data_IF_540488148030
#
_entry.id   IF_540488148030
#
_cell.length_a   1.000
_cell.length_b   1.000
_cell.length_c   1.000
_cell.angle_alpha   90.00
_cell.angle_beta   90.00
_cell.angle_gamma   90.00
#
_symmetry.space_group_name_H-M   'P 1'
#
loop_
_entity.id
_entity.type
_entity.pdbx_description
1 polymer ?
#
# COMPACT_ATOMS: atom_id res chain seq x y z
N UNK A 1 37.65 5.50 5.45
CA UNK A 1 36.91 4.78 4.56
C UNK A 1 37.53 3.51 3.42
N UNK A 2 38.21 4.94 2.79
CA UNK A 2 38.76 3.89 1.25
C UNK A 2 40.08 3.01 1.69
N UNK A 3 40.69 3.42 2.42
CA UNK A 3 42.30 2.84 2.82
C UNK A 3 41.82 1.68 3.51
N UNK A 4 41.01 1.87 4.66
CA UNK A 4 40.61 1.26 5.83
C UNK A 4 39.87 -0.21 5.09
N UNK A 5 39.29 0.17 4.18
CA UNK A 5 38.94 -0.85 3.29
C UNK A 5 39.64 -1.52 2.41
N UNK A 6 41.05 -1.00 1.44
CA UNK A 6 41.50 -1.57 0.86
C UNK A 6 41.98 -2.28 1.79
N UNK A 7 43.11 -2.12 3.32
CA UNK A 7 43.58 -2.89 4.47
C UNK A 7 43.18 -3.38 4.54
N UNK A 8 41.21 -3.69 5.28
CA UNK A 8 40.56 -4.89 5.29
C UNK A 8 40.18 -6.36 4.14
N UNK A 9 40.20 -5.66 2.67
CA UNK A 9 40.25 -6.59 1.79
C UNK A 9 41.52 -6.86 1.40
N UNK A 10 42.97 -6.68 2.07
CA UNK A 10 44.37 -7.51 1.94
C UNK A 10 44.26 -9.03 1.99
N UNK A 11 43.68 -9.24 3.67
CA UNK A 11 44.05 -10.05 3.64
C UNK A 11 42.80 -11.40 3.47
N UNK A 12 41.86 -11.10 2.81
CA UNK A 12 41.16 -11.63 1.70
C UNK A 12 41.21 -12.23 0.32
N UNK A 13 42.51 -11.31 -0.37
CA UNK A 13 42.36 -11.68 -1.41
C UNK A 13 41.76 -10.99 -2.75
N UNK A 14 40.99 -10.06 -1.93
CA UNK A 14 39.35 -8.88 -2.95
C UNK A 14 40.27 -8.07 -3.64
N UNK A 15 40.09 -8.24 -4.88
CA UNK A 15 40.70 -6.76 -5.95
C UNK A 15 39.49 -5.97 -5.96
N UNK A 16 39.13 -4.92 -4.66
CA UNK A 16 38.20 -3.62 -4.60
C UNK A 16 38.64 -3.15 -5.44
N UNK A 17 37.94 -2.63 -6.77
CA UNK A 17 37.73 -1.60 -7.50
C UNK A 17 37.03 -0.60 -6.69
N UNK A 18 37.44 -0.04 -5.58
CA UNK A 18 36.54 1.63 -5.66
C UNK A 18 36.54 2.50 -6.60
N UNK A 19 35.34 2.54 -7.57
CA UNK A 19 35.12 3.39 -8.39
C UNK A 19 35.46 5.22 -7.71
N UNK A 20 36.61 4.81 -8.15
CA UNK A 20 37.27 6.89 -7.39
C UNK A 20 36.21 8.08 -8.47
N UNK A 21 36.42 9.31 -7.79
CA UNK A 21 35.60 10.00 -8.91
C UNK A 21 34.21 10.43 -8.44
N UNK A 22 33.54 9.94 -7.59
CA UNK A 22 32.58 10.93 -7.01
C UNK A 22 32.69 12.70 -7.15
N UNK A 23 32.74 13.59 -7.88
CA UNK A 23 32.57 14.96 -6.96
C UNK A 23 31.45 15.48 -5.99
N UNK A 24 32.06 16.08 -5.51
CA UNK A 24 30.79 16.65 -4.29
C UNK A 24 29.31 17.30 -5.36
N UNK A 25 29.50 17.42 -6.65
CA UNK A 25 28.42 17.57 -7.32
C UNK A 25 27.43 16.18 -7.29
N UNK A 26 28.48 15.17 -7.43
CA UNK A 26 27.94 13.29 -7.24
C UNK A 26 27.46 13.52 -6.12
N UNK A 27 27.39 13.48 -4.91
CA UNK A 27 27.05 13.05 -3.67
C UNK A 27 25.50 13.42 -3.55
N UNK A 28 24.95 14.35 -4.40
CA UNK A 28 23.70 14.23 -4.34
C UNK A 28 22.37 13.31 -5.13
N UNK A 29 21.76 12.94 -4.56
CA UNK A 29 20.73 11.88 -4.83
C UNK A 29 20.78 11.04 -5.92
N UNK A 30 20.54 11.67 -7.19
CA UNK A 30 20.09 11.84 -8.82
C UNK A 30 21.73 11.30 -9.37
N UNK A 31 22.92 12.16 -9.03
CA UNK A 31 24.26 11.80 -9.51
C UNK A 31 24.45 10.89 -8.74
N UNK A 32 24.10 10.37 -7.97
CA UNK A 32 24.53 8.60 -7.51
C UNK A 32 23.99 8.01 -7.86
N UNK A 33 22.55 7.51 -8.31
CA UNK A 33 22.11 6.90 -9.33
C UNK A 33 22.21 6.71 -10.70
N UNK A 34 23.04 7.53 -11.61
CA UNK A 34 23.69 7.71 -12.60
C UNK A 34 25.09 7.30 -12.57
N UNK A 35 25.30 7.74 -11.50
CA UNK A 35 27.06 7.15 -11.13
C UNK A 35 26.92 5.53 -11.28
N UNK A 36 26.06 5.56 -10.53
CA UNK A 36 25.47 3.92 -10.38
C UNK A 36 25.65 2.90 -11.09
N UNK A 37 24.70 3.76 -12.06
CA UNK A 37 24.47 2.94 -13.39
C UNK A 37 25.82 2.60 -14.54
N UNK A 38 26.51 3.64 -14.41
CA UNK A 38 27.87 3.87 -15.29
C UNK A 38 28.76 2.87 -14.88
N UNK A 39 28.64 2.92 -13.85
CA UNK A 39 29.68 2.00 -12.73
C UNK A 39 29.62 0.04 -12.96
N UNK A 40 28.56 0.33 -12.71
CA UNK A 40 28.64 -1.04 -13.01
C UNK A 40 27.93 -2.18 -14.50
N UNK A 41 28.25 -0.66 -15.47
CA UNK A 41 28.53 -0.84 -17.10
C UNK A 41 29.93 -1.69 -17.32
N UNK A 42 30.37 -1.39 -16.14
CA UNK A 42 32.00 -1.06 -16.12
C UNK A 42 32.64 -2.42 -15.73
N UNK A 43 31.81 -2.97 -14.53
CA UNK A 43 32.31 -4.63 -13.61
C UNK A 43 32.13 -5.98 -14.48
N UNK A 44 32.60 -6.60 -14.16
CA UNK A 44 32.28 -8.14 -14.35
C UNK A 44 31.35 -8.46 -13.90
N UNK A 45 29.87 -8.59 -14.59
CA UNK A 45 28.20 -9.20 -14.21
C UNK A 45 28.47 -9.93 -12.31
N UNK A 46 29.66 -10.56 -12.59
CA UNK A 46 29.35 -12.10 -11.95
C UNK A 46 30.32 -11.73 -10.63
N UNK A 47 30.74 -10.82 -10.12
CA UNK A 47 31.59 -10.15 -9.53
C UNK A 47 30.48 -9.55 -8.49
N UNK A 48 30.69 -10.03 -6.65
CA UNK A 48 29.78 -9.30 -6.01
C UNK A 48 30.27 -7.58 -6.07
N UNK A 49 28.68 -6.79 -5.53
CA UNK A 49 28.80 -5.55 -5.62
C UNK A 49 27.72 -5.12 -4.39
N UNK A 50 28.64 -4.19 -4.18
CA UNK A 50 28.40 -3.51 -2.87
C UNK A 50 27.69 -1.90 -3.33
N UNK A 51 27.16 -1.35 -2.56
CA UNK A 51 26.15 -0.92 -2.46
C UNK A 51 26.19 0.33 -1.44
N UNK A 52 27.35 1.51 -1.08
CA UNK A 52 27.21 2.18 -0.11
C UNK A 52 26.22 3.25 -0.28
N UNK A 53 25.38 3.61 1.11
CA UNK A 53 24.75 4.52 1.05
C UNK A 53 24.79 5.91 0.98
N UNK A 54 24.48 6.84 -0.03
CA UNK A 54 24.63 7.98 -0.08
C UNK A 54 24.29 8.65 1.50
N UNK A 55 23.86 8.58 2.02
CA UNK A 55 22.98 8.72 3.63
C UNK A 55 24.06 8.23 4.81
N UNK A 56 25.60 7.44 4.00
CA UNK A 56 26.65 7.27 5.09
C UNK A 56 26.89 8.20 5.87
N UNK A 57 27.50 8.02 7.43
CA UNK A 57 27.77 9.10 8.13
C UNK A 57 29.54 9.03 7.88
N UNK A 58 30.27 9.21 6.99
CA UNK A 58 31.20 8.72 6.51
C UNK A 58 32.47 8.98 7.85
N UNK A 59 32.26 10.33 8.41
CA UNK A 59 32.82 10.43 9.99
C UNK A 59 32.64 9.53 11.13
N UNK A 60 31.53 8.75 11.13
CA UNK A 60 31.37 7.82 12.35
C UNK A 60 31.50 6.73 11.58
N UNK A 61 32.84 6.19 10.66
CA UNK A 61 32.71 5.25 9.94
C UNK A 61 33.97 4.14 10.79
N UNK A 62 33.62 3.14 11.16
CA UNK A 62 34.29 2.50 12.51
C UNK A 62 34.64 1.36 12.02
N UNK A 63 35.56 0.59 12.81
CA UNK A 63 36.00 -1.16 12.38
C UNK A 63 34.90 -1.91 12.62
N UNK A 64 33.71 -1.82 13.25
CA UNK A 64 32.23 -2.14 13.56
C UNK A 64 31.69 -2.37 12.12
N UNK A 65 31.72 -0.88 11.32
CA UNK A 65 31.22 -1.01 10.31
C UNK A 65 31.43 -1.36 9.00
N UNK A 66 33.13 -1.53 9.41
CA UNK A 66 33.80 -2.41 8.09
C UNK A 66 33.84 -3.91 8.42
N UNK A 67 33.68 -4.54 9.50
CA UNK A 67 33.83 -5.98 10.12
C UNK A 67 32.22 -6.50 9.68
N UNK A 68 30.83 -5.25 9.76
CA UNK A 68 29.43 -5.50 9.08
C UNK A 68 29.70 -5.76 8.08
N UNK A 69 30.13 -4.91 6.93
CA UNK A 69 30.75 -5.51 5.59
C UNK A 69 31.14 -6.92 5.19
N UNK A 70 32.18 -6.92 5.76
CA UNK A 70 33.02 -8.26 5.63
C UNK A 70 32.19 -9.62 5.76
N UNK A 71 31.51 -9.58 7.36
CA UNK A 71 30.33 -10.33 7.80
C UNK A 71 29.05 -10.77 6.30
N UNK A 72 28.81 -9.30 5.73
CA UNK A 72 28.20 -9.78 4.94
C UNK A 72 28.24 -10.53 3.54
N UNK A 73 29.08 -10.00 3.18
CA UNK A 73 30.14 -10.49 1.78
C UNK A 73 30.63 -11.88 2.17
N UNK A 74 30.71 -12.03 3.32
CA UNK A 74 31.29 -14.01 3.50
C UNK A 74 29.99 -14.54 3.61
N UNK A 75 28.81 -14.04 4.52
CA UNK A 75 28.06 -14.77 4.23
C UNK A 75 27.06 -15.09 2.82
N UNK A 76 27.32 -14.06 1.62
CA UNK A 76 26.54 -14.44 0.40
C UNK A 76 28.06 -15.80 -0.07
N UNK A 77 28.90 -15.57 0.22
CA UNK A 77 29.83 -16.72 -0.01
C UNK A 77 29.93 -17.97 -0.20
N UNK A 78 29.53 -17.52 1.17
CA UNK A 78 29.83 -19.41 2.13
C UNK A 78 27.74 -19.83 1.87
N UNK A 79 26.59 -19.47 1.10
CA UNK A 79 25.68 -19.71 1.00
C UNK A 79 25.25 -19.39 -0.44
N UNK A 80 25.94 -19.66 -1.28
CA UNK A 80 25.44 -19.78 -3.12
C UNK A 80 24.49 -19.83 -3.32
N UNK A 81 23.80 -20.69 -2.45
CA UNK A 81 21.97 -20.94 -3.24
C UNK A 81 21.95 -19.54 -2.47
N UNK A 82 21.82 -19.04 -1.87
CA UNK A 82 21.15 -17.61 -1.44
C UNK A 82 21.71 -16.60 -2.94
N UNK A 83 22.61 -17.00 -3.39
CA UNK A 83 23.39 -15.58 -4.75
C UNK A 83 22.31 -15.59 -5.60
N UNK A 84 21.50 -14.53 -5.81
CA UNK A 84 20.75 -14.19 -6.92
C UNK A 84 19.12 -14.08 -6.18
N UNK A 85 19.04 -15.03 -4.72
CA UNK A 85 17.70 -14.39 -4.31
C UNK A 85 18.05 -13.88 -2.95
N UNK A 86 18.80 -13.45 -2.34
CA UNK A 86 19.11 -12.49 -1.18
C UNK A 86 19.97 -11.10 -1.64
N UNK A 87 19.74 -10.34 -1.15
CA UNK A 87 20.45 -8.85 -0.52
C UNK A 87 20.69 -9.17 0.98
N UNK A 88 21.62 -8.42 1.21
CA UNK A 88 22.10 -8.16 2.43
C UNK A 88 22.23 -7.23 2.62
N UNK A 89 21.55 -6.41 4.10
CA UNK A 89 21.17 -5.33 4.31
C UNK A 89 22.50 -4.94 5.61
N UNK A 90 21.63 -4.40 6.38
CA UNK A 90 22.42 -3.85 7.48
C UNK A 90 21.88 -3.36 8.87
N UNK A 91 21.94 -3.63 9.94
CA UNK A 91 21.87 -2.68 10.89
C UNK A 91 21.76 -0.96 10.76
N UNK A 92 20.59 -0.03 11.15
CA UNK A 92 21.00 0.85 10.95
C UNK A 92 21.46 1.90 12.45
N UNK A 93 22.93 2.19 12.56
CA UNK A 93 23.37 2.80 13.42
C UNK A 93 22.92 4.89 13.30
N UNK A 94 22.07 5.37 13.75
CA UNK A 94 22.30 6.74 13.92
C UNK A 94 22.28 7.27 15.05
N UNK A 95 21.36 8.20 15.89
CA UNK A 95 21.63 8.36 16.95
C UNK A 95 21.42 7.35 18.11
N UNK A 96 20.78 6.57 17.52
CA UNK A 96 20.25 5.08 17.93
C UNK A 96 20.32 4.08 17.17
N UNK A 97 21.05 3.10 17.98
CA UNK A 97 20.68 1.79 17.21
C UNK A 97 19.03 1.04 16.41
N UNK A 98 19.12 0.82 15.32
CA UNK A 98 17.65 0.38 14.43
C UNK A 98 18.21 -0.68 13.67
N UNK A 99 17.55 -2.00 14.56
CA UNK A 99 17.35 -3.18 13.16
C UNK A 99 16.21 -3.44 12.80
N UNK A 100 15.64 -2.60 11.68
CA UNK A 100 14.18 -2.35 11.14
C UNK A 100 14.61 -3.10 9.78
N UNK A 101 14.04 -4.25 9.68
CA UNK A 101 13.73 -5.28 8.71
C UNK A 101 12.34 -4.74 8.39
N UNK A 102 11.82 -4.40 7.55
CA UNK A 102 11.04 -4.14 6.73
C UNK A 102 10.01 -5.10 5.92
N UNK A 103 8.59 -5.36 5.93
CA UNK A 103 7.69 -5.71 4.86
C UNK A 103 7.62 -4.82 3.83
N UNK A 104 7.30 -5.01 3.13
CA UNK A 104 6.36 -3.78 1.43
C UNK A 104 5.55 -4.28 1.33
N UNK A 105 4.22 -3.27 1.44
CA UNK A 105 3.03 -4.01 0.93
C UNK A 105 2.91 -2.91 -0.34
N UNK A 106 3.04 -2.84 -1.40
CA UNK A 106 2.40 -2.46 -2.47
C UNK A 106 1.08 -2.78 -3.10
N UNK A 107 -0.09 -2.64 -2.57
CA UNK A 107 -1.25 -2.79 -2.87
C UNK A 107 -2.40 -2.59 -2.72
N UNK A 108 -3.08 -1.94 -4.15
CA UNK A 108 -4.06 -1.13 -4.13
C UNK A 108 -4.27 -0.13 -3.86
N UNK A 109 -3.25 0.92 -4.67
CA UNK A 109 -2.92 2.08 -4.84
C UNK A 109 -2.26 2.79 -3.59
N UNK A 110 -2.13 1.37 -2.91
CA UNK A 110 -0.67 1.72 -1.18
C UNK A 110 0.34 1.19 -1.68
N UNK A 111 1.11 2.07 -0.99
CA UNK A 111 2.70 1.81 -0.85
C UNK A 111 2.98 1.77 1.07
N UNK A 112 3.21 0.56 1.86
CA UNK A 112 3.04 0.85 3.08
C UNK A 112 4.39 -0.25 3.79
N UNK A 113 5.48 0.17 4.00
CA UNK A 113 6.48 -0.11 4.92
C UNK A 113 6.21 -0.37 6.37
N UNK A 114 6.18 -1.89 6.84
CA UNK A 114 5.69 -2.15 7.98
C UNK A 114 6.94 -3.12 8.51
N UNK A 115 7.06 -3.27 10.15
CA UNK A 115 8.44 -3.95 10.59
C UNK A 115 8.17 -5.63 10.76
N UNK A 116 8.65 -6.13 10.12
CA UNK A 116 8.85 -7.91 9.78
C UNK A 116 8.67 -8.19 12.12
N UNK A 117 8.07 -8.75 12.39
CA UNK A 117 8.14 -9.38 13.65
C UNK A 117 9.77 -10.30 13.52
N UNK A 118 9.96 -9.14 14.52
CA UNK A 118 11.77 -10.06 14.63
C UNK A 118 11.70 -11.32 15.51
N UNK A 119 11.22 -12.38 15.67
CA UNK A 119 11.23 -13.61 16.19
C UNK A 119 12.00 -14.12 15.66
N UNK A 120 13.76 -13.93 15.71
CA UNK A 120 14.55 -14.60 15.17
C UNK A 120 14.62 -15.92 14.89
N UNK A 121 13.95 -16.23 13.93
CA UNK A 121 14.07 -18.01 13.16
C UNK A 121 15.54 -18.42 12.42
N UNK A 122 16.06 -16.82 12.26
CA UNK A 122 17.46 -17.18 11.46
C UNK A 122 18.94 -16.68 11.75
N UNK A 123 19.63 -17.29 12.30
CA UNK A 123 21.10 -16.70 12.84
C UNK A 123 22.02 -16.71 11.82
N UNK A 124 23.02 -15.60 12.11
CA UNK A 124 24.47 -15.64 11.04
C UNK A 124 25.15 -17.17 11.55
N UNK A 125 26.08 -17.21 10.43
CA UNK A 125 27.48 -17.71 10.94
C UNK A 125 28.05 -17.94 12.02
N UNK A 126 27.80 -16.46 12.82
CA UNK A 126 28.22 -16.24 13.95
C UNK A 126 27.59 -15.78 15.04
N UNK A 127 26.34 -16.37 14.87
CA UNK A 127 25.27 -16.72 16.12
C UNK A 127 24.39 -15.27 16.42
N UNK A 128 24.58 -14.38 15.46
CA UNK A 128 23.40 -13.26 15.39
C UNK A 128 22.55 -13.66 14.75
N UNK A 129 21.40 -12.79 15.57
CA UNK A 129 20.08 -13.21 15.19
C UNK A 129 20.13 -12.50 13.78
N UNK A 130 19.27 -12.82 12.53
CA UNK A 130 18.15 -12.35 11.63
C UNK A 130 17.30 -12.41 11.16
N UNK A 131 17.11 -11.38 10.54
CA UNK A 131 15.51 -11.31 9.60
C UNK A 131 15.39 -11.10 8.40
N UNK A 132 14.57 -11.70 7.60
CA UNK A 132 14.84 -11.49 6.72
C UNK A 132 13.21 -10.40 5.89
N UNK A 133 13.32 -9.72 5.33
CA UNK A 133 12.04 -8.89 4.72
C UNK A 133 12.34 -8.14 3.05
N UNK A 134 11.78 -7.04 2.99
CA UNK A 134 11.97 -6.47 1.79
C UNK A 134 12.59 -5.48 1.30
N UNK A 135 13.20 -4.74 2.72
CA UNK A 135 13.98 -4.21 2.96
C UNK A 135 14.54 -3.53 4.45
N UNK A 136 15.26 -3.08 4.52
CA UNK A 136 16.33 -2.51 5.89
C UNK A 136 16.84 -1.37 5.54
N UNK A 137 18.08 -1.41 4.99
CA UNK A 137 19.19 -0.25 4.86
C UNK A 137 19.12 0.44 2.87
N UNK A 138 19.85 1.32 3.07
CA UNK A 138 20.06 1.86 1.73
C UNK A 138 21.51 1.36 1.27
N UNK A 139 22.04 1.41 2.17
CA UNK A 139 23.50 0.15 2.04
C UNK A 139 23.51 -1.33 2.15
N UNK A 140 23.64 -2.12 0.99
CA UNK A 140 23.48 -3.14 0.01
C UNK A 140 24.40 -3.89 0.08
N UNK A 141 24.26 -5.08 0.10
CA UNK A 141 25.73 -6.10 -0.66
C UNK A 141 25.02 -7.60 -1.55
N UNK A 142 24.99 -7.04 -2.65
CA UNK A 142 24.16 -7.99 -3.71
C UNK A 142 25.55 -8.93 -4.00
N UNK A 143 24.96 -10.69 -4.53
CA UNK A 143 25.66 -11.42 -4.58
C UNK A 143 26.41 -11.30 -5.78
N UNK A 144 26.28 -10.57 -6.91
CA UNK A 144 26.56 -10.21 -7.70
C UNK A 144 25.93 -8.95 -8.48
N UNK A 145 27.20 -8.15 -9.24
CA UNK A 145 26.85 -6.98 -9.59
C UNK A 145 25.75 -6.67 -11.06
N UNK A 146 25.71 -7.92 -11.87
CA UNK A 146 24.78 -8.46 -12.74
C UNK A 146 23.46 -8.24 -12.04
N UNK A 147 23.17 -8.71 -11.38
CA UNK A 147 22.03 -8.75 -10.58
C UNK A 147 21.25 -7.51 -9.71
N UNK A 148 22.32 -6.21 -9.49
CA UNK A 148 22.16 -4.93 -9.11
C UNK A 148 21.90 -4.15 -10.18
N UNK A 149 22.78 -4.51 -11.39
CA UNK A 149 22.86 -3.53 -12.89
C UNK A 149 21.50 -3.91 -13.67
N UNK A 150 20.59 -5.14 -13.29
CA UNK A 150 19.46 -5.57 -13.97
C UNK A 150 18.70 -4.86 -12.97
N UNK A 151 18.19 -4.77 -11.57
CA UNK A 151 17.15 -3.90 -10.79
C UNK A 151 17.51 -2.29 -11.44
N UNK A 152 18.83 -2.17 -11.05
CA UNK A 152 18.83 -0.10 -11.40
C UNK A 152 18.60 -0.40 -12.99
N UNK A 153 18.32 -0.95 -13.51
CA UNK A 153 17.70 -0.77 -15.31
C UNK A 153 16.38 -0.29 -15.25
N UNK A 154 15.62 -0.10 -14.30
CA UNK A 154 14.13 -0.05 -14.05
C UNK A 154 13.71 0.65 -13.13
N UNK A 155 15.48 1.03 -12.01
CA UNK A 155 15.16 1.94 -11.34
C UNK A 155 15.19 3.59 -12.21
N UNK A 156 13.93 4.68 -11.78
CA UNK A 156 14.67 5.84 -12.50
C UNK A 156 14.85 7.24 -11.40
N UNK A 157 15.27 7.75 -11.40
CA UNK A 157 15.12 9.01 -11.24
C UNK A 157 14.06 10.08 -10.82
N UNK A 158 14.10 10.22 -9.27
CA UNK A 158 12.92 11.20 -9.09
C UNK A 158 13.14 12.62 -9.37
N UNK A 159 12.62 13.51 -9.77
CA UNK A 159 13.13 14.66 -9.96
C UNK A 159 12.08 15.86 -8.69
N UNK A 160 11.71 15.20 -8.10
CA UNK A 160 10.53 15.87 -7.03
C UNK A 160 11.44 15.47 -5.58
N UNK A 161 11.85 14.36 -5.50
CA UNK A 161 12.55 13.90 -4.32
C UNK A 161 13.55 12.75 -4.46
N UNK A 162 15.11 13.52 -4.28
CA UNK A 162 16.27 12.18 -4.80
C UNK A 162 16.50 11.25 -4.08
N UNK A 163 15.48 10.96 -2.67
CA UNK A 163 16.04 9.55 -2.00
C UNK A 163 14.89 8.44 -2.78
N UNK A 164 13.56 8.90 -3.86
CA UNK A 164 12.63 7.96 -3.88
C UNK A 164 13.52 6.73 -4.49
N UNK A 165 14.60 7.07 -5.86
CA UNK A 165 15.01 6.12 -6.31
C UNK A 165 15.64 4.75 -5.37
N UNK A 166 15.84 5.02 -3.78
CA UNK A 166 16.33 4.02 -2.97
C UNK A 166 14.78 2.94 -2.83
N UNK A 167 13.45 3.57 -2.55
CA UNK A 167 11.92 2.83 -2.62
C UNK A 167 11.48 2.18 -3.83
N UNK A 168 12.11 3.03 -5.00
CA UNK A 168 11.64 2.20 -6.25
C UNK A 168 12.91 1.23 -6.93
N UNK A 169 14.17 0.87 -5.90
CA UNK A 169 14.90 -0.12 -6.09
C UNK A 169 14.41 -1.10 -5.44
N UNK A 170 13.62 -1.18 -3.77
CA UNK A 170 12.98 -1.84 -3.11
C UNK A 170 11.92 -2.56 -3.74
N UNK A 171 11.16 -1.39 -4.46
CA UNK A 171 9.97 -2.04 -5.13
C UNK A 171 10.30 -3.02 -6.19
N UNK A 172 12.19 -2.90 -6.84
CA UNK A 172 12.36 -3.75 -7.97
C UNK A 172 12.55 -5.02 -7.08
N UNK A 173 13.38 -4.72 -5.57
CA UNK A 173 13.83 -6.08 -5.18
C UNK A 173 12.79 -7.19 -5.00
N UNK A 174 11.37 -6.62 -4.59
CA UNK A 174 10.29 -7.41 -4.43
C UNK A 174 9.83 -7.86 -5.68
N UNK A 175 9.57 -7.13 -6.69
CA UNK A 175 8.99 -7.95 -7.96
C UNK A 175 10.16 -8.45 -8.61
N UNK A 176 10.83 -8.67 -8.33
CA UNK A 176 12.25 -10.19 -8.56
C UNK A 176 12.25 -11.13 -7.99
N UNK A 177 11.55 -10.81 -6.68
CA UNK A 177 11.46 -12.08 -5.45
C UNK A 177 12.69 -12.14 -4.77
N UNK A 178 13.17 -11.14 -4.46
CA UNK A 178 14.55 -11.01 -4.20
C UNK A 178 13.73 -10.88 -2.56
N UNK A 179 14.68 -11.03 -1.14
CA UNK A 179 14.74 -10.64 0.16
C UNK A 179 15.66 -10.07 0.43
N UNK A 180 15.40 -9.45 1.42
CA UNK A 180 16.68 -8.47 2.23
C UNK A 180 17.00 -9.80 3.48
N UNK A 181 17.96 -10.12 3.98
CA UNK A 181 18.55 -10.41 4.91
C UNK A 181 19.50 -8.93 5.65
N UNK A 182 19.14 -9.01 6.66
CA UNK A 182 19.74 -7.81 8.05
C UNK A 182 20.02 -8.56 9.19
N UNK A 183 21.17 -8.37 9.99
CA UNK A 183 21.27 -9.27 10.99
C UNK A 183 21.89 -7.44 12.02
N UNK A 184 21.35 -8.04 13.29
CA UNK A 184 20.91 -7.14 14.43
C UNK A 184 22.83 -6.53 14.81
N UNK A 185 23.49 -7.19 14.55
CA UNK A 185 25.10 -7.06 14.86
C UNK A 185 25.46 -5.82 13.56
N UNK A 186 25.20 -6.05 13.08
CA UNK A 186 25.79 -5.59 11.79
C UNK A 186 25.53 -4.19 11.39
N UNK A 187 25.55 -3.16 12.18
CA UNK A 187 25.96 -1.80 12.37
C UNK A 187 26.28 -1.56 11.04
N UNK A 188 25.50 0.02 9.96
CA UNK A 188 26.39 0.61 9.20
C UNK A 188 25.83 2.34 9.67
N UNK A 189 26.76 2.80 9.88
CA UNK A 189 26.39 4.81 10.34
C UNK A 189 25.83 5.09 9.18
N UNK A 190 24.94 5.28 9.17
CA UNK A 190 23.79 5.68 8.22
C UNK A 190 22.46 6.41 8.24
N UNK A 191 21.87 7.18 7.82
CA UNK A 191 20.67 7.48 8.34
C UNK A 191 19.19 6.24 7.58
N UNK A 192 18.59 6.65 8.38
CA UNK A 192 16.70 6.19 7.74
C UNK A 192 16.65 6.86 6.32
N UNK A 193 16.56 6.04 5.32
CA UNK A 193 16.09 6.71 4.12
C UNK A 193 14.59 7.00 3.87
N UNK A 194 14.14 6.27 4.16
CA UNK A 194 12.27 6.00 4.30
C UNK A 194 12.07 7.70 5.31
N UNK A 195 12.83 8.21 5.95
CA UNK A 195 12.72 9.05 6.97
C UNK A 195 12.83 10.61 5.98
N UNK A 196 13.61 10.23 4.56
CA UNK A 196 13.89 11.34 3.74
C UNK A 196 13.13 11.33 2.30
N UNK A 197 12.25 10.01 2.28
CA UNK A 197 11.56 9.46 1.02
C UNK A 197 9.82 10.29 1.28
N UNK A 198 9.13 10.24 0.11
CA UNK A 198 7.81 11.35 -0.08
C UNK A 198 7.44 10.72 -1.02
N UNK A 199 5.55 10.66 -1.03
CA UNK A 199 4.77 10.39 -2.33
C UNK A 199 5.27 11.74 -2.70
N UNK A 200 5.61 11.54 -4.08
CA UNK A 200 5.78 12.43 -5.13
C UNK A 200 4.80 12.40 -6.09
N UNK A 201 4.83 13.45 -7.46
CA UNK A 201 3.60 12.52 -8.30
C UNK A 201 4.64 11.90 -9.56
N UNK A 202 5.75 12.24 -9.66
CA UNK A 202 6.21 11.20 -10.20
C UNK A 202 6.33 9.42 -9.54
N UNK A 203 6.76 8.95 -8.72
CA UNK A 203 6.62 8.04 -7.64
C UNK A 203 5.24 7.50 -8.08
N UNK A 204 4.19 8.15 -7.98
CA UNK A 204 2.40 7.80 -7.72
C UNK A 204 2.62 7.57 -9.12
N UNK A 205 2.93 8.21 -9.73
CA UNK A 205 2.42 8.18 -11.22
C UNK A 205 3.44 6.36 -11.87
N UNK A 206 4.55 6.56 -11.80
CA UNK A 206 4.87 4.94 -11.66
C UNK A 206 4.75 3.68 -11.26
N UNK A 207 4.42 3.96 -10.11
CA UNK A 207 3.47 2.83 -9.66
C UNK A 207 2.54 2.58 -8.80
N UNK A 208 1.47 3.61 -9.11
CA UNK A 208 0.13 3.28 -9.56
C UNK A 208 -0.22 3.65 -7.64
N UNK A 209 0.45 4.43 -7.40
CA UNK A 209 0.36 4.34 -5.79
C UNK A 209 -0.34 6.02 -5.14
N UNK A 210 -1.05 6.21 -4.96
CA UNK A 210 -1.68 7.48 -4.12
C UNK A 210 -1.60 7.34 -2.60
N UNK A 211 -1.50 6.38 -1.59
CA UNK A 211 -1.49 6.93 -0.25
C UNK A 211 0.35 5.92 -0.41
N UNK A 212 1.08 6.56 0.63
CA UNK A 212 2.15 5.78 1.39
C UNK A 212 2.52 5.99 2.63
N UNK A 213 2.94 5.16 3.37
CA UNK A 213 3.15 5.23 5.01
C UNK A 213 5.04 4.24 4.56
N UNK A 214 5.86 5.58 4.85
CA UNK A 214 7.36 5.26 4.56
C UNK A 214 8.06 5.42 6.24
N UNK A 215 7.11 5.69 7.08
CA UNK A 215 7.35 5.42 8.70
C UNK A 215 6.08 4.91 8.78
N UNK A 216 5.92 4.40 9.99
CA UNK A 216 4.93 3.73 10.81
C UNK A 216 4.04 4.92 11.29
N UNK A 217 2.80 5.32 11.28
CA UNK A 217 1.81 6.61 11.38
C UNK A 217 1.97 7.88 9.98
N UNK A 218 3.10 7.65 9.59
CA UNK A 218 3.05 9.01 8.84
C UNK A 218 2.61 8.82 6.95
N UNK A 219 1.35 9.09 7.02
CA UNK A 219 0.62 8.72 6.15
C UNK A 219 0.52 10.06 4.97
N UNK A 220 1.31 9.62 3.88
CA UNK A 220 1.27 10.27 2.61
C UNK A 220 0.41 10.33 1.60
N UNK A 221 -0.12 11.22 0.86
CA UNK A 221 -1.05 10.93 0.01
C UNK A 221 -0.76 11.96 -1.01
N UNK A 222 -1.12 11.53 -2.69
CA UNK A 222 -0.60 12.20 -3.91
C UNK A 222 -1.96 11.65 -4.61
N UNK A 223 -3.28 12.40 -4.91
CA UNK A 223 -4.48 11.99 -5.98
C UNK A 223 -3.67 12.19 -7.18
N UNK A 224 -3.78 11.03 -7.76
CA UNK A 224 -3.47 11.07 -9.33
C UNK A 224 -4.35 11.74 -10.16
N UNK A 225 -4.48 12.61 -11.40
CA UNK A 225 -5.27 13.18 -11.86
C UNK A 225 -5.69 12.39 -13.37
N UNK A 226 -7.64 12.65 -13.51
CA UNK A 226 -7.77 11.99 -14.93
C UNK A 226 -7.93 10.64 -14.23
N UNK A 227 -7.92 10.08 -13.49
CA UNK A 227 -8.60 8.91 -12.88
C UNK A 227 -9.83 9.15 -13.17
N UNK A 228 -10.51 8.85 -14.54
CA UNK A 228 -11.62 8.39 -14.94
C UNK A 228 -11.27 7.06 -14.30
N UNK A 229 -12.08 6.40 -13.40
CA UNK A 229 -12.11 5.48 -12.27
C UNK A 229 -12.87 4.65 -12.88
N UNK A 230 -13.82 5.10 -13.76
CA UNK A 230 -15.14 4.55 -15.12
C UNK A 230 -14.17 3.55 -15.78
N UNK A 231 -12.83 4.13 -16.29
CA UNK A 231 -12.67 3.35 -17.41
C UNK A 231 -11.12 2.53 -16.29
N UNK A 232 -10.93 2.44 -15.34
CA UNK A 232 -9.86 1.71 -14.42
C UNK A 232 -11.03 0.32 -13.98
N UNK A 233 -12.06 0.74 -13.87
CA UNK A 233 -13.15 -0.25 -12.99
C UNK A 233 -14.27 -1.02 -14.11
N UNK A 234 -13.77 -0.75 -15.59
CA UNK A 234 -14.18 -1.28 -16.75
C UNK A 234 -13.22 -1.97 -17.30
N UNK A 235 -12.19 -1.79 -16.60
CA UNK A 235 -10.92 -2.39 -16.92
C UNK A 235 -10.61 -4.28 -15.77
N UNK A 236 -11.59 -3.95 -14.72
CA UNK A 236 -11.56 -4.28 -13.52
C UNK A 236 -10.85 -4.52 -12.78
N UNK A 237 -10.05 -3.25 -12.52
CA UNK A 237 -8.72 -2.92 -11.75
C UNK A 237 -9.58 -2.04 -10.61
N UNK A 238 -8.55 -2.30 -9.57
CA UNK A 238 -8.98 -1.71 -7.93
C UNK A 238 -9.46 -0.19 -8.29
N UNK A 239 -10.46 0.22 -7.76
CA UNK A 239 -10.31 2.15 -7.70
C UNK A 239 -9.43 2.74 -6.74
N UNK A 240 -9.11 3.52 -7.18
CA UNK A 240 -8.05 4.42 -6.79
C UNK A 240 -8.52 4.74 -5.11
N UNK A 241 -7.42 4.82 -4.51
CA UNK A 241 -7.18 5.54 -3.06
C UNK A 241 -7.93 6.51 -2.90
N UNK A 242 -7.55 7.58 -2.98
CA UNK A 242 -7.88 8.57 -3.24
C UNK A 242 -10.12 8.62 -3.76
N UNK A 243 -9.74 8.25 -4.61
CA UNK A 243 -11.56 8.10 -4.85
C UNK A 243 -12.40 6.96 -3.60
N UNK A 244 -11.64 5.83 -3.55
CA UNK A 244 -12.21 5.20 -2.43
C UNK A 244 -12.58 5.88 -1.03
N UNK A 245 -11.67 7.07 -0.63
CA UNK A 245 -11.58 7.79 -0.06
C UNK A 245 -12.67 8.56 0.42
N UNK A 246 -12.85 9.39 -1.00
CA UNK A 246 -13.81 10.66 -1.32
C UNK A 246 -15.31 9.95 -1.22
N UNK A 247 -15.75 8.74 -1.74
CA UNK A 247 -16.87 7.97 -1.36
C UNK A 247 -16.90 7.55 -0.08
N UNK A 248 -16.27 7.29 1.15
CA UNK A 248 -16.28 7.05 2.21
C UNK A 248 -16.54 8.15 3.25
N UNK A 249 -16.04 9.56 2.65
CA UNK A 249 -16.01 10.75 3.11
C UNK A 249 -17.55 10.93 2.98
N UNK A 250 -17.97 10.94 1.48
CA UNK A 250 -19.40 10.90 1.32
C UNK A 250 -20.33 10.40 2.38
N UNK A 251 -20.45 8.99 2.18
CA UNK A 251 -20.75 7.94 3.01
C UNK A 251 -21.04 8.69 4.74
N UNK A 252 -19.72 9.26 5.13
CA UNK A 252 -19.76 9.67 6.71
C UNK A 252 -20.61 11.13 6.54
N UNK A 253 -20.73 11.64 5.66
CA UNK A 253 -21.12 13.14 5.20
C UNK A 253 -22.57 13.06 5.63
N UNK A 254 -23.32 12.31 4.49
CA UNK A 254 -24.48 11.94 4.09
C UNK A 254 -25.19 11.30 5.29
N UNK A 255 -24.34 10.19 6.22
CA UNK A 255 -24.92 9.66 7.15
C UNK A 255 -25.24 10.60 8.33
N UNK A 256 -24.04 11.64 8.62
CA UNK A 256 -24.09 12.41 9.67
C UNK A 256 -25.29 13.36 9.22
N UNK A 257 -25.29 14.18 8.32
CA UNK A 257 -26.39 14.99 8.31
C UNK A 257 -27.87 13.97 8.24
N UNK A 258 -28.21 13.09 8.04
CA UNK A 258 -29.51 12.01 8.26
C UNK A 258 -29.82 11.95 9.64
N UNK A 259 -28.88 11.62 10.13
CA UNK A 259 -29.10 11.42 11.55
C UNK A 259 -29.23 13.19 12.43
N UNK A 260 -28.26 13.72 11.88
CA UNK A 260 -28.75 15.10 12.62
C UNK A 260 -30.05 15.45 12.60
N UNK A 261 -31.09 15.40 11.09
CA UNK A 261 -31.90 16.32 11.33
C UNK A 261 -33.00 15.42 12.25
N UNK A 262 -32.99 14.44 12.75
CA UNK A 262 -33.95 13.77 13.56
C UNK A 262 -33.37 12.84 14.25
N UNK A 263 -33.69 12.25 16.09
CA UNK A 263 -32.93 11.70 16.83
C UNK A 263 -33.23 9.71 16.16
N UNK A 264 -34.33 9.77 15.69
CA UNK A 264 -35.18 8.72 15.18
C UNK A 264 -34.48 8.16 14.00
N UNK A 265 -33.61 9.06 13.26
CA UNK A 265 -33.17 8.74 12.17
C UNK A 265 -31.87 7.09 11.80
N UNK A 266 -31.62 6.37 10.80
CA UNK A 266 -30.88 5.99 10.99
C UNK A 266 -30.22 5.14 9.91
N UNK A 267 -29.31 4.78 9.77
CA UNK A 267 -28.47 4.26 8.41
C UNK A 267 -28.17 2.78 8.74
N UNK A 268 -29.19 2.11 7.53
CA UNK A 268 -28.18 0.58 7.20
C UNK A 268 -27.65 0.48 5.92
N UNK A 269 -26.57 -0.05 5.94
CA UNK A 269 -25.47 -0.34 4.60
C UNK A 269 -26.09 -1.56 3.94
N UNK A 270 -26.53 -1.62 2.87
CA UNK A 270 -26.51 -2.22 1.64
C UNK A 270 -25.68 -3.03 0.99
N UNK A 271 -25.90 -4.03 0.12
CA UNK A 271 -24.91 -4.62 -1.02
C UNK A 271 -22.90 -4.78 -0.96
N UNK A 272 -22.82 -4.18 -1.73
CA UNK A 272 -21.03 -4.00 -1.28
C UNK A 272 -20.86 -3.20 -0.26
N UNK A 273 -21.84 -2.11 0.11
CA UNK A 273 -21.49 -1.93 1.12
C UNK A 273 -21.81 -2.37 2.54
N UNK A 274 -22.61 -3.26 2.71
CA UNK A 274 -22.95 -3.91 4.17
C UNK A 274 -21.62 -4.85 4.03
N UNK A 275 -21.27 -5.64 2.83
CA UNK A 275 -19.82 -6.14 3.01
C UNK A 275 -18.62 -6.05 3.20
N UNK A 276 -18.63 -4.91 3.13
CA UNK A 276 -17.10 -4.13 3.52
C UNK A 276 -17.08 -4.09 5.40
N UNK A 277 -18.01 -4.21 6.00
CA UNK A 277 -18.09 -4.77 7.26
C UNK A 277 -17.72 -6.06 7.55
N UNK A 278 -17.54 -6.69 7.16
CA UNK A 278 -16.75 -8.02 7.10
C UNK A 278 -15.42 -8.07 6.78
N UNK A 279 -14.82 -7.16 5.95
CA UNK A 279 -13.49 -6.75 6.33
C UNK A 279 -12.49 -6.05 6.79
N UNK A 280 -13.08 -5.95 8.01
CA UNK A 280 -13.05 -4.78 8.93
C UNK A 280 -13.84 -3.65 8.41
N UNK A 281 -14.67 -3.18 8.53
CA UNK A 281 -15.43 -2.26 8.37
C UNK A 281 -14.67 -0.47 8.58
N UNK A 282 -13.45 -0.45 9.47
CA UNK A 282 -13.01 0.21 9.56
C UNK A 282 -11.33 0.64 8.26
N UNK A 283 -11.20 -0.30 8.27
CA UNK A 283 -10.06 -0.53 6.82
C UNK A 283 -10.75 -0.13 5.28
N UNK A 284 -11.84 0.23 4.79
CA UNK A 284 -12.58 1.40 3.92
C UNK A 284 -13.27 0.20 3.16
N UNK A 285 -13.93 1.27 2.28
CA UNK A 285 -14.75 0.55 1.01
C UNK A 285 -14.02 -0.95 0.20
N UNK A 286 -14.77 -1.71 -0.28
CA UNK A 286 -14.09 -2.71 -0.82
C UNK A 286 -13.17 -1.77 -2.13
N UNK A 287 -11.98 -2.69 -2.53
CA UNK A 287 -11.06 -1.99 -3.64
C UNK A 287 -11.69 -1.92 -4.87
N UNK A 288 -12.50 -2.83 -5.48
CA UNK A 288 -13.37 -2.39 -6.68
C UNK A 288 -14.55 -1.90 -6.72
N UNK A 289 -15.38 -1.42 -5.36
CA UNK A 289 -16.38 -1.12 -5.38
C UNK A 289 -16.04 0.61 -5.54
N UNK A 290 -17.67 0.71 -6.25
CA UNK A 290 -17.73 2.46 -6.77
C UNK A 290 -18.41 3.02 -6.16
N UNK A 291 -19.15 2.74 -5.61
CA UNK A 291 -20.30 3.86 -5.01
C UNK A 291 -20.34 3.18 -3.47
N UNK A 292 -21.51 3.71 -2.46
CA UNK A 292 -21.78 3.19 -1.34
C UNK A 292 -23.27 2.83 -1.55
N UNK A 293 -24.44 1.70 -1.15
CA UNK A 293 -25.61 1.55 -1.19
C UNK A 293 -26.02 1.44 0.27
N UNK A 294 -26.71 2.33 0.57
CA UNK A 294 -27.49 2.60 2.19
C UNK A 294 -28.71 2.97 1.76
N UNK A 295 -29.24 2.16 3.14
CA UNK A 295 -30.94 2.70 3.47
C UNK A 295 -30.90 3.57 4.29
N UNK A 296 -31.75 4.65 4.24
CA UNK A 296 -31.91 5.87 5.29
C UNK A 296 -33.34 5.57 5.66
N UNK A 297 -33.32 5.46 7.09
CA UNK A 297 -34.69 4.79 7.28
C UNK A 297 -34.77 5.88 8.69
N UNK A 298 -36.02 5.92 8.95
CA UNK A 298 -36.64 6.68 10.12
C UNK A 298 -37.78 5.91 10.50
N UNK A 299 -38.14 6.46 11.69
CA UNK A 299 -39.11 6.15 12.66
C UNK A 299 -40.73 7.33 12.26
N UNK A 300 -40.19 8.22 11.69
CA UNK A 300 -41.35 9.15 11.34
C UNK A 300 -41.75 9.07 9.79
N UNK A 301 -43.07 9.53 9.71
CA UNK A 301 -43.42 10.01 8.44
C UNK A 301 -42.97 10.80 7.57
N UNK A 302 -42.17 10.71 7.00
CA UNK A 302 -41.36 11.23 5.95
C UNK A 302 -41.97 10.80 4.48
N UNK A 303 -42.26 12.07 3.82
CA UNK A 303 -42.38 11.57 2.45
C UNK A 303 -40.73 11.58 1.25
N UNK A 304 -40.63 10.74 -0.50
CA UNK A 304 -38.99 11.34 -0.97
C UNK A 304 -39.46 11.88 -0.90
N UNK A 305 -40.56 13.09 -1.29
CA UNK A 305 -40.46 14.41 -2.02
C UNK A 305 -39.78 15.26 -0.65
N UNK A 306 -40.46 15.16 0.87
CA UNK A 306 -40.10 15.89 1.95
C UNK A 306 -38.83 15.09 1.92
N UNK A 307 -38.06 14.02 1.65
CA UNK A 307 -36.66 14.11 1.50
C UNK A 307 -35.91 14.89 0.55
N UNK A 308 -36.10 14.76 -0.48
CA UNK A 308 -35.68 15.56 -1.46
C UNK A 308 -35.88 17.18 -1.25
N UNK A 309 -37.06 17.98 -0.64
CA UNK A 309 -36.86 19.05 -0.52
C UNK A 309 -36.16 19.39 0.28
N UNK A 310 -34.95 17.98 1.59
CA UNK A 310 -34.42 18.82 2.54
C UNK A 310 -33.00 18.52 2.18
N UNK A 311 -32.65 17.55 0.59
CA UNK A 311 -31.37 18.21 0.36
C UNK A 311 -31.15 19.47 -0.57
N UNK A 312 -32.52 19.99 -0.37
CA UNK A 312 -32.72 21.72 -1.04
C UNK A 312 -31.93 22.58 -0.14
N UNK A 313 -32.03 22.12 1.23
CA UNK A 313 -31.55 23.20 2.69
C UNK A 313 -30.33 22.85 2.45
N UNK A 314 -29.52 24.62 2.96
CA UNK A 314 -28.54 24.96 2.68
C UNK A 314 -27.68 23.74 3.79
N UNK A 315 -28.10 23.52 4.58
CA UNK A 315 -27.62 22.20 5.70
C UNK A 315 -26.81 20.78 4.52
N UNK A 316 -27.83 20.70 3.78
CA UNK A 316 -27.61 19.39 2.71
C UNK A 316 -26.31 20.06 1.88
N UNK A 317 -26.48 21.62 1.11
CA UNK A 317 -25.62 21.56 0.05
C UNK A 317 -24.58 21.92 0.84
N UNK A 318 -24.37 22.30 2.14
CA UNK A 318 -22.40 22.45 3.03
C UNK A 318 -22.29 21.21 3.24
N UNK A 319 -22.74 19.96 2.99
CA UNK A 319 -21.84 18.54 2.56
C UNK A 319 -21.33 18.33 1.04
N UNK A 320 -21.55 19.16 0.48
CA UNK A 320 -20.77 18.78 -0.99
C UNK A 320 -21.52 17.94 -1.54
N UNK A 321 -22.41 17.59 -1.42
CA UNK A 321 -23.45 16.25 -2.13
C UNK A 321 -24.35 17.17 -3.11
N UNK A 322 -24.61 16.06 -4.36
CA UNK A 322 -26.05 16.23 -4.98
C UNK A 322 -26.50 15.19 -5.18
N UNK A 323 -28.39 15.88 -4.36
CA UNK A 323 -28.70 14.28 -4.88
C UNK A 323 -29.95 14.38 -6.43
N UNK A 324 -30.48 13.49 -6.32
CA UNK A 324 -31.39 13.13 -7.64
C UNK A 324 -31.75 11.94 -7.67
N UNK A 325 -33.55 12.23 -7.84
CA UNK A 325 -34.52 11.64 -7.53
C UNK A 325 -34.36 10.35 -8.66
N UNK A 326 -34.53 9.23 -8.47
CA UNK A 326 -34.97 8.20 -9.20
C UNK A 326 -35.81 7.25 -9.08
N UNK A 327 -36.59 7.30 -10.40
CA UNK A 327 -37.34 6.28 -10.17
C UNK A 327 -36.72 4.97 -11.41
N UNK A 328 -36.55 3.91 -10.27
CA UNK A 328 -36.20 2.67 -11.17
C UNK A 328 -37.51 1.79 -12.41
N UNK A 329 -36.66 1.60 -13.49
CA UNK A 329 -37.31 0.79 -14.26
C UNK A 329 -37.93 -0.63 -13.41
N UNK A 330 -38.58 -0.96 -12.67
CA UNK A 330 -39.36 -1.50 -11.86
C UNK A 330 -38.59 -2.21 -10.19
N UNK A 331 -37.98 -0.85 -10.21
CA UNK A 331 -38.05 -1.28 -8.38
C UNK A 331 -37.52 0.21 -7.52
N UNK A 332 -37.63 -0.12 -6.49
CA UNK A 332 -37.92 0.92 -5.28
C UNK A 332 -36.89 2.12 -6.07
N UNK A 333 -37.91 3.01 -5.76
CA UNK A 333 -37.39 4.77 -5.39
C UNK A 333 -36.39 4.66 -4.50
N UNK A 334 -35.13 5.18 -5.64
CA UNK A 334 -33.99 5.47 -4.76
C UNK A 334 -33.79 6.82 -4.86
N UNK A 335 -32.58 7.50 -4.56
CA UNK A 335 -31.77 8.97 -4.43
C UNK A 335 -30.16 8.47 -4.92
N UNK A 336 -30.08 8.96 -5.96
CA UNK A 336 -28.48 9.02 -6.20
C UNK A 336 -28.22 10.28 -6.06
N UNK A 337 -26.70 9.87 -5.60
CA UNK A 337 -25.87 10.94 -5.01
C UNK A 337 -24.24 11.23 -5.76
N UNK A 338 -24.05 12.50 -5.90
CA UNK A 338 -23.15 12.78 -6.18
C UNK A 338 -22.43 14.13 -5.85
N UNK A 339 -20.72 13.76 -6.34
CA UNK A 339 -20.24 14.78 -6.14
C UNK A 339 -19.03 15.32 -6.86
N UNK A 340 -19.32 17.08 -6.74
CA UNK A 340 -18.96 17.51 -8.21
C UNK A 340 -17.59 16.89 -8.58
N UNK A 341 -16.36 16.20 -8.23
CA UNK A 341 -15.07 15.98 -8.33
C UNK A 341 -15.12 14.93 -8.95
N UNK A 342 -16.28 14.23 -8.79
CA UNK A 342 -16.44 12.86 -9.30
C UNK A 342 -17.50 12.79 -10.33
N UNK A 343 -17.39 12.48 -11.95
CA UNK A 343 -18.24 12.38 -13.04
C UNK A 343 -19.45 11.80 -12.70
N UNK A 344 -18.87 10.60 -12.23
CA UNK A 344 -20.41 9.18 -11.40
C UNK A 344 -21.04 9.50 -11.00
N UNK A 345 -21.95 8.90 -10.40
CA UNK A 345 -22.81 8.77 -8.84
C UNK A 345 -21.66 8.37 -8.24
N UNK A 346 -21.97 8.47 -6.39
CA UNK A 346 -20.84 8.07 -5.58
C UNK A 346 -21.86 7.39 -4.47
N UNK A 347 -23.01 7.29 -4.59
CA UNK A 347 -23.44 6.41 -4.02
C UNK A 347 -25.45 6.28 -4.11
N UNK A 348 -25.70 5.27 -3.46
CA UNK A 348 -27.88 4.86 -3.51
C UNK A 348 -27.65 5.24 -2.38
N UNK A 349 -29.09 6.14 -2.13
CA UNK A 349 -29.94 5.70 -1.18
C UNK A 349 -31.03 5.67 -1.36
N UNK A 350 -31.55 4.26 -0.69
CA UNK A 350 -32.77 3.94 -0.39
C UNK A 350 -33.64 4.78 1.02
N UNK A 351 -34.42 5.75 0.74
CA UNK A 351 -35.00 5.97 1.99
C UNK A 351 -36.57 5.82 2.57
N UNK A 352 -36.16 5.16 3.41
CA UNK A 352 -37.51 4.44 4.18
C UNK A 352 -38.21 5.11 5.06
N UNK A 353 -39.43 5.03 5.64
CA UNK A 353 -40.07 5.95 6.56
C UNK A 353 -40.96 4.67 7.50
N UNK A 354 -41.20 4.96 8.46
CA UNK A 354 -41.83 4.28 9.09
C UNK A 354 -41.14 2.71 9.37
N UNK A 355 -39.92 2.80 9.71
CA UNK A 355 -38.97 1.61 10.03
C UNK A 355 -38.51 1.75 11.49
N UNK A 356 -39.27 0.66 12.31
CA UNK A 356 -38.81 1.24 13.53
C UNK A 356 -37.40 0.40 13.92
N UNK A 357 -36.72 1.37 14.43
CA UNK A 357 -35.10 1.07 15.01
C UNK A 357 -35.25 -0.45 15.58
N UNK A 358 -36.15 -1.02 16.45
CA UNK A 358 -35.96 -1.97 17.19
C UNK A 358 -35.78 -3.46 16.14
N UNK A 359 -36.32 -3.38 14.63
CA UNK A 359 -36.19 -4.12 13.70
C UNK A 359 -34.67 -4.19 13.64
N UNK A 360 -33.80 -3.47 13.84
CA UNK A 360 -32.42 -3.43 13.41
C UNK A 360 -31.37 -2.92 14.73
N UNK A 361 -31.36 -4.05 16.09
CA UNK A 361 -30.96 -3.69 17.05
C UNK A 361 -29.43 -3.79 17.25
N UNK A 362 -28.78 -4.69 16.32
CA UNK A 362 -27.36 -4.39 16.12
C UNK A 362 -26.77 -3.37 15.70
N UNK A 363 -25.73 -3.02 16.33
CA UNK A 363 -24.73 -1.69 15.98
C UNK A 363 -23.31 -2.46 15.14
N UNK A 364 -22.75 -1.52 14.60
CA UNK A 364 -21.71 -1.63 13.87
C UNK A 364 -21.06 -0.17 13.47
N UNK A 365 -19.40 -0.57 13.17
CA UNK A 365 -19.02 0.72 12.74
C UNK A 365 -18.16 0.41 10.88
N UNK A 366 -18.88 1.25 10.32
CA UNK A 366 -18.48 1.16 9.01
C UNK A 366 -18.05 2.53 8.48
N UNK A 367 -16.80 2.77 7.97
CA UNK A 367 -16.31 3.92 7.30
C UNK A 367 -16.42 5.08 8.56
N UNK A 368 -15.92 4.74 9.82
CA UNK A 368 -15.85 5.31 11.06
C UNK A 368 -17.24 6.75 11.40
N UNK A 369 -18.49 5.19 10.72
CA UNK A 369 -19.94 5.79 11.12
C UNK A 369 -19.99 4.56 11.68
N UNK A 370 -21.41 4.65 12.79
CA UNK A 370 -22.23 4.03 13.40
C UNK A 370 -23.14 3.63 12.09
N UNK A 371 -23.71 2.33 11.99
CA UNK A 371 -24.56 1.60 11.23
C UNK A 371 -25.36 0.63 12.24
N UNK A 372 -26.64 0.42 11.64
CA UNK A 372 -27.70 -0.41 12.36
C UNK A 372 -27.68 -1.49 11.24
N UNK A 373 -27.60 -3.15 11.70
CA UNK A 373 -28.30 -4.20 11.31
C UNK A 373 -29.61 -4.63 11.84
N UNK A 374 -30.11 -5.57 11.14
CA UNK A 374 -31.65 -6.10 11.26
C UNK A 374 -31.70 -7.51 11.14
N UNK A 375 -32.13 -8.62 11.37
CA UNK A 375 -31.78 -10.34 11.27
C UNK A 375 -32.40 -10.65 9.84
N UNK A 376 -33.25 -9.60 9.12
CA UNK A 376 -34.01 -9.52 7.64
C UNK A 376 -32.69 -9.27 7.03
N UNK A 377 -31.84 -8.17 7.33
CA UNK A 377 -31.12 -7.74 6.33
C UNK A 377 -30.04 -8.52 5.91
N UNK A 378 -29.45 -9.35 7.30
CA UNK A 378 -28.55 -10.18 6.94
C UNK A 378 -28.98 -11.92 6.40
N UNK A 379 -30.24 -12.11 6.37
CA UNK A 379 -30.71 -12.94 5.64
C UNK A 379 -30.61 -12.68 4.24
N UNK A 380 -31.28 -11.31 4.11
CA UNK A 380 -31.19 -11.19 2.12
C UNK A 380 -30.16 -10.97 1.76
N UNK A 381 -28.70 -10.69 2.29
CA UNK A 381 -27.49 -10.25 1.71
C UNK A 381 -27.01 -11.79 1.79
N UNK A 382 -26.80 -12.83 3.05
CA UNK A 382 -25.89 -13.81 3.18
C UNK A 382 -26.40 -14.87 2.98
N UNK A 383 -27.80 -15.19 2.60
CA UNK A 383 -28.70 -16.41 2.65
C UNK A 383 -29.86 -16.49 1.25
N UNK A 384 -29.91 -15.24 0.71
CA UNK A 384 -30.55 -15.01 -0.42
C UNK A 384 -29.59 -14.40 -1.27
N UNK A 385 -28.85 -13.41 -1.43
CA UNK A 385 -27.90 -12.59 -2.02
C UNK A 385 -26.25 -13.64 -2.41
N UNK A 386 -25.42 -13.85 -1.27
CA UNK A 386 -24.59 -14.62 -1.38
C UNK A 386 -24.64 -16.08 -0.56
N UNK A 387 -25.69 -16.55 -1.13
CA UNK A 387 -25.59 -18.26 -0.98
C UNK A 387 -25.48 -19.28 -1.29
N UNK A 388 -24.75 -19.17 -2.86
CA UNK A 388 -24.04 -19.83 -3.32
C UNK A 388 -22.43 -18.88 -3.49
N UNK A 389 -21.81 -20.16 -4.50
CA UNK A 389 -20.41 -19.28 -4.94
C UNK A 389 -20.47 -18.12 -5.73
N UNK A 390 -20.06 -16.71 -5.59
CA UNK A 390 -20.17 -16.14 -6.45
C UNK A 390 -19.08 -15.31 -7.27
N UNK A 391 -19.75 -15.42 -8.59
CA UNK A 391 -18.50 -14.69 -9.80
C UNK A 391 -18.19 -13.32 -9.31
N UNK A 392 -17.02 -12.26 -9.21
CA UNK A 392 -17.03 -11.35 -9.63
C UNK A 392 -17.20 -10.80 -11.01
N UNK A 393 -18.04 -10.50 -11.77
CA UNK A 393 -18.87 -10.05 -13.23
C UNK A 393 -18.38 -8.14 -13.17
N UNK A 394 -17.60 -8.18 -14.40
CA UNK A 394 -17.44 -6.79 -15.26
C UNK A 394 -19.18 -6.78 -15.38
N UNK A 395 -19.33 -5.41 -15.61
CA UNK A 395 -21.08 -4.74 -15.32
C UNK A 395 -21.29 -5.29 -16.63
N UNK A 396 -20.45 -5.77 -17.63
CA UNK A 396 -21.03 -6.35 -19.19
C UNK A 396 -21.30 -7.77 -19.17
N UNK A 397 -20.80 -8.80 -17.78
CA UNK A 397 -21.28 -9.93 -17.14
C UNK A 397 -20.34 -10.99 -17.39
N UNK A 398 -19.00 -10.25 -17.69
CA UNK A 398 -17.65 -11.30 -18.26
C UNK A 398 -17.00 -11.12 -16.78
N UNK A 399 -16.53 -12.52 -16.57
CA UNK A 399 -16.02 -12.86 -15.21
C UNK A 399 -14.74 -11.84 -15.15
N UNK A 400 -14.20 -11.47 -13.78
CA UNK A 400 -13.05 -10.63 -13.65
C UNK A 400 -12.29 -11.68 -13.72
N UNK A 401 -10.60 -11.93 -14.48
CA UNK A 401 -10.18 -12.57 -14.45
C UNK A 401 -8.52 -12.33 -13.40
N UNK A 402 -7.79 -13.10 -13.06
CA UNK A 402 -7.03 -13.05 -11.87
C UNK A 402 -5.61 -13.26 -12.67
N UNK A 403 -5.36 -13.03 -14.43
CA UNK A 403 -3.73 -13.54 -14.88
C UNK A 403 -3.47 -12.73 -15.89
N UNK A 404 -4.20 -11.38 -15.93
CA UNK A 404 -3.66 -10.74 -17.01
C UNK A 404 -2.71 -9.91 -16.91
N UNK A 405 -1.29 -9.52 -17.43
CA UNK A 405 -0.18 -8.95 -16.97
C UNK A 405 -0.17 -7.18 -17.03
N UNK A 406 -0.14 -6.22 -15.61
CA UNK A 406 -1.12 -5.09 -15.70
C UNK A 406 -2.23 -5.03 -15.20
N UNK A 407 -2.60 -5.99 -14.58
CA UNK A 407 -4.05 -6.20 -14.13
C UNK A 407 -4.17 -6.24 -12.25
N UNK A 408 -4.76 -5.36 -12.01
CA UNK A 408 -4.57 -5.54 -9.94
C UNK A 408 -5.77 -5.53 -9.21
N UNK A 409 -6.63 -6.16 -10.36
CA UNK A 409 -8.21 -6.60 -9.98
C UNK A 409 -8.09 -8.08 -8.78
N UNK A 410 -6.98 -8.53 -8.67
CA UNK A 410 -7.13 -10.01 -8.17
C UNK A 410 -6.97 -9.54 -6.73
N UNK A 411 -7.73 -10.07 -5.85
CA UNK A 411 -7.76 -10.04 -4.39
C UNK A 411 -6.16 -11.09 -4.19
N UNK A 412 -5.02 -10.39 -3.65
CA UNK A 412 -4.01 -10.94 -3.30
C UNK A 412 -4.32 -12.45 -2.91
N UNK A 413 -3.98 -14.00 -3.30
CA UNK A 413 -3.59 -14.56 -2.22
C UNK A 413 -3.28 -14.33 -1.09
N UNK A 414 -4.20 -14.14 -0.08
CA UNK A 414 -4.38 -13.62 1.41
C UNK A 414 -4.42 -15.14 2.12
N UNK A 415 -4.38 -16.23 1.34
CA UNK A 415 -4.46 -17.16 2.40
C UNK A 415 -2.14 -17.97 2.95
N UNK A 416 -1.67 -16.85 2.19
CA UNK A 416 -0.28 -16.81 2.03
C UNK A 416 0.14 -15.93 3.30
N UNK A 417 0.59 -16.24 4.40
CA UNK A 417 0.80 -15.93 5.56
C UNK A 417 2.38 -14.86 5.60
N UNK A 418 2.88 -15.69 4.50
CA UNK A 418 4.10 -14.76 4.10
C UNK A 418 4.40 -13.55 3.51
N UNK A 419 2.72 -13.34 2.78
CA UNK A 419 2.51 -11.86 1.53
C UNK A 419 1.53 -11.28 2.89
N UNK A 420 1.43 -10.07 3.90
CA UNK A 420 0.49 -9.41 4.30
C UNK A 420 -0.25 -8.76 3.54
N UNK A 421 -1.21 -9.34 2.88
CA UNK A 421 -2.89 -8.34 3.18
C UNK A 421 -3.40 -7.27 3.30
N UNK A 422 -3.64 -6.51 2.09
CA UNK A 422 -4.46 -5.31 2.82
C UNK A 422 -5.29 -5.37 4.16
N UNK A 423 -6.29 -6.66 3.47
CA UNK A 423 -7.23 -6.97 4.46
C UNK A 423 -7.51 -8.75 4.23
N UNK A 424 -7.18 -9.31 5.77
CA UNK A 424 -7.69 -10.45 6.07
C UNK A 424 -8.84 -10.84 4.93
N UNK A 425 -8.14 -12.26 4.60
CA UNK A 425 -9.11 -12.75 3.37
C UNK A 425 -9.69 -13.66 3.99
N UNK A 426 -11.14 -13.31 4.63
CA UNK A 426 -12.16 -14.33 5.65
C UNK A 426 -12.95 -15.00 4.67
N UNK A 427 -12.92 -14.51 3.49
CA UNK A 427 -13.84 -15.28 2.29
C UNK A 427 -13.48 -16.67 1.98
N UNK A 428 -14.19 -17.45 1.61
CA UNK A 428 -14.02 -19.27 1.38
C UNK A 428 -13.89 -19.03 -0.30
N UNK A 429 -12.83 -19.18 -0.86
CA UNK A 429 -12.37 -19.39 -2.29
C UNK A 429 -12.67 -20.75 -2.68
N UNK A 430 -13.16 -20.96 -3.38
CA UNK A 430 -13.76 -22.25 -4.47
C UNK A 430 -12.85 -22.04 -5.43
N UNK A 431 -12.14 -23.23 -5.94
CA UNK A 431 -11.46 -23.47 -7.19
C UNK A 431 -12.22 -23.60 -8.46
#
# INVERSE_FOLDING_TARGET
>A
MRQQLQEFAQPLAWDLHLAADVTEAEAEGLACLQFLKRTLQAIKPDAPAILLSPLLKVQEWSERAAKALLKAILWLQTHPAATGRVVVGFAIMDDVWHWRVRRIRHQYWKLVYSPVDTSADEKSLFGEPCARGASASASRVFGTAGSLGSLLSFVDADPENQWNWLVDLDLQLQNAGLEVLACAAWGMPEEDYLARASLTRHLAQKHQVEMAEFLEGERQVHCLPGSDWFQVARKGLVAPWCFRRDVMQAFRRVSSWWRGLDPRNFVVPEEGTFLALFRNGAAGIMPWDSDFDVKLYTEADITMEGFMNRTHEPAFQAIGIQAFAYDGCGQDNYVLLRQASIVHHIGDAYVRCGRPRHEHPWRAQLFGTEVSLGADHLNHIFFTRYKTPVQKLFGDGIPLQCFFSGHNACMPDCTNTSAPCEFPDDFVHVD
#
